data_IF_386430811102
#
_entry.id   IF_386430811102
#
_cell.length_a   1.000
_cell.length_b   1.000
_cell.length_c   1.000
_cell.angle_alpha   90.00
_cell.angle_beta   90.00
_cell.angle_gamma   90.00
#
_symmetry.space_group_name_H-M   'P 1'
#
loop_
_entity.id
_entity.type
_entity.pdbx_description
1 polymer ?
#
# COMPACT_ATOMS: atom_id res chain seq x y z
N UNK A 1 -71.95 43.73 -6.48
CA UNK A 1 -70.53 43.39 -5.83
C UNK A 1 -69.32 42.53 -6.42
N UNK A 2 -68.12 43.33 -5.79
CA UNK A 2 -66.94 42.56 -6.04
C UNK A 2 -66.96 41.89 -4.92
N UNK A 3 -65.41 41.12 -4.83
CA UNK A 3 -64.35 40.66 -5.96
C UNK A 3 -64.47 39.01 -6.05
N UNK A 4 -63.30 38.64 -6.50
CA UNK A 4 -61.92 39.03 -6.65
C UNK A 4 -61.38 38.17 -8.00
N UNK A 5 -60.11 38.51 -7.89
CA UNK A 5 -59.03 37.93 -8.70
C UNK A 5 -58.30 36.52 -8.32
N UNK A 6 -58.05 35.34 -9.71
CA UNK A 6 -57.29 34.62 -8.74
C UNK A 6 -56.13 33.87 -9.58
N UNK A 7 -54.73 34.16 -8.76
CA UNK A 7 -53.72 33.90 -9.67
C UNK A 7 -52.97 32.74 -9.65
N UNK A 8 -52.56 31.67 -10.50
CA UNK A 8 -51.88 30.48 -10.73
C UNK A 8 -50.56 30.59 -11.60
N UNK A 9 -49.22 30.90 -11.45
CA UNK A 9 -48.44 30.34 -10.93
C UNK A 9 -47.64 29.99 -11.39
N UNK A 10 -46.46 30.83 -12.01
CA UNK A 10 -45.10 29.67 -12.74
C UNK A 10 -44.71 29.11 -12.38
N UNK A 11 -44.63 27.70 -13.20
CA UNK A 11 -43.99 26.26 -12.45
C UNK A 11 -42.89 26.19 -13.33
N UNK A 12 -41.75 26.73 -13.03
CA UNK A 12 -40.17 25.84 -13.27
C UNK A 12 -39.64 24.86 -14.04
N UNK A 13 -39.24 25.82 -15.12
CA UNK A 13 -38.12 25.19 -16.13
C UNK A 13 -36.84 24.72 -15.71
N UNK A 14 -36.33 24.11 -15.01
CA UNK A 14 -35.47 23.37 -14.14
C UNK A 14 -34.63 22.25 -14.34
N UNK A 15 -35.00 21.70 -15.46
CA UNK A 15 -33.92 20.12 -15.86
C UNK A 15 -32.62 20.65 -16.02
N UNK A 16 -31.81 19.89 -14.70
CA UNK A 16 -30.76 19.40 -14.81
C UNK A 16 -29.52 20.01 -15.70
N UNK A 17 -29.03 20.98 -15.72
CA UNK A 17 -27.50 21.13 -15.79
C UNK A 17 -26.43 19.90 -14.69
N UNK A 18 -26.53 18.75 -15.09
CA UNK A 18 -25.79 18.12 -15.12
C UNK A 18 -24.23 18.68 -14.96
N UNK A 19 -23.37 19.52 -14.50
CA UNK A 19 -22.15 19.84 -14.38
C UNK A 19 -20.87 19.20 -14.58
N UNK A 20 -20.43 18.43 -15.81
CA UNK A 20 -19.48 17.81 -16.07
C UNK A 20 -18.03 18.45 -15.33
N UNK A 21 -18.30 18.22 -14.29
CA UNK A 21 -16.89 18.94 -13.39
C UNK A 21 -15.80 17.53 -13.60
N UNK A 22 -14.77 17.93 -14.06
CA UNK A 22 -14.07 16.48 -14.01
C UNK A 22 -13.42 15.74 -12.37
N UNK A 23 -14.11 14.50 -12.02
CA UNK A 23 -13.90 14.05 -10.55
C UNK A 23 -11.79 13.85 -10.87
N UNK A 24 -11.60 14.81 -10.10
CA UNK A 24 -10.16 14.65 -9.56
C UNK A 24 -9.99 13.41 -8.68
N UNK A 25 -9.73 12.22 -9.03
CA UNK A 25 -9.36 11.38 -7.79
C UNK A 25 -8.55 11.82 -6.98
N UNK A 26 -9.06 11.67 -5.59
CA UNK A 26 -8.59 12.07 -4.47
C UNK A 26 -7.64 11.32 -4.03
N UNK A 27 -6.20 11.40 -4.59
CA UNK A 27 -5.35 10.54 -4.37
C UNK A 27 -5.11 10.94 -2.71
N UNK A 28 -5.33 10.32 -2.03
CA UNK A 28 -4.85 9.98 -0.21
C UNK A 28 -3.42 9.89 -0.41
N UNK A 29 -2.58 10.58 -0.07
CA UNK A 29 -1.29 10.77 -0.05
C UNK A 29 -0.79 9.31 0.76
N UNK A 30 -0.31 8.68 -0.22
CA UNK A 30 -0.04 7.24 -0.54
C UNK A 30 1.02 7.12 0.62
N UNK A 31 1.37 6.22 1.24
CA UNK A 31 3.04 5.67 1.72
C UNK A 31 3.96 6.12 1.12
N UNK A 32 4.03 5.27 -0.43
CA UNK A 32 4.72 5.33 -1.55
C UNK A 32 4.98 7.09 -1.71
N UNK A 33 4.45 7.75 -1.74
CA UNK A 33 4.91 9.22 -1.73
C UNK A 33 5.47 10.11 -0.50
N UNK A 34 5.87 9.20 -0.11
CA UNK A 34 6.39 9.73 1.56
C UNK A 34 8.10 8.89 1.58
N UNK A 35 7.99 7.78 0.48
CA UNK A 35 8.97 6.84 0.24
C UNK A 35 10.81 7.73 -0.66
N UNK A 36 10.75 8.86 0.05
CA UNK A 36 11.92 9.80 -0.70
C UNK A 36 12.92 8.67 -0.73
N UNK A 37 13.55 7.75 -0.18
CA UNK A 37 14.89 7.20 0.04
C UNK A 37 14.66 6.28 -1.22
N UNK A 38 13.64 5.84 -2.23
CA UNK A 38 13.80 5.25 -3.58
C UNK A 38 13.84 6.03 -4.41
N UNK A 39 13.30 7.17 -4.69
CA UNK A 39 14.37 8.37 -5.19
C UNK A 39 15.45 8.34 -5.33
N UNK A 40 15.95 8.89 -4.05
CA UNK A 40 16.91 9.48 -3.97
C UNK A 40 18.17 8.51 -3.89
N UNK A 41 17.64 6.68 -4.18
CA UNK A 41 18.86 5.57 -4.56
C UNK A 41 18.30 4.88 -5.42
N UNK A 42 17.48 5.92 -6.91
CA UNK A 42 17.46 5.74 -8.20
C UNK A 42 17.12 3.96 -8.03
N UNK A 43 16.09 4.00 -7.51
CA UNK A 43 15.34 2.26 -7.36
C UNK A 43 14.67 2.15 -8.53
N UNK A 44 14.20 3.12 -8.94
CA UNK A 44 13.16 3.06 -11.06
C UNK A 44 14.42 2.19 -11.68
N UNK A 45 15.47 2.99 -12.02
CA UNK A 45 16.39 2.57 -12.88
C UNK A 45 17.17 1.42 -12.41
N UNK A 46 17.33 0.84 -10.87
CA UNK A 46 18.15 -0.36 -10.88
C UNK A 46 16.87 -1.52 -11.12
N UNK A 47 15.77 -1.12 -10.82
CA UNK A 47 14.36 -2.28 -11.18
C UNK A 47 14.20 -2.47 -12.57
N UNK A 48 14.86 -1.74 -13.55
CA UNK A 48 14.93 -1.82 -14.80
C UNK A 48 16.40 -3.52 -15.58
N UNK A 49 16.70 -3.55 -14.47
CA UNK A 49 18.10 -4.43 -14.55
C UNK A 49 17.40 -5.86 -13.60
N UNK A 50 17.17 -5.22 -12.16
CA UNK A 50 16.84 -6.41 -11.09
C UNK A 50 16.21 -6.06 -10.14
N UNK A 51 15.33 -6.67 -9.31
CA UNK A 51 13.99 -6.35 -8.00
C UNK A 51 15.01 -7.00 -6.96
N UNK A 52 15.67 -7.87 -6.87
CA UNK A 52 16.49 -8.61 -5.63
C UNK A 52 15.94 -10.22 -5.54
N UNK A 53 15.35 -11.00 -7.57
CA UNK A 53 14.94 -11.75 -7.53
C UNK A 53 16.06 -12.83 -7.31
N UNK A 54 16.13 -13.89 -6.16
CA UNK A 54 16.98 -15.02 -5.46
C UNK A 54 17.50 -14.88 -4.71
N UNK A 55 17.95 -13.44 -4.17
CA UNK A 55 18.43 -13.37 -3.03
C UNK A 55 17.79 -13.47 -1.52
N UNK A 56 18.22 -13.80 -0.40
CA UNK A 56 18.26 -13.97 0.64
C UNK A 56 18.72 -12.95 1.28
N UNK A 57 17.82 -12.36 2.60
CA UNK A 57 18.46 -11.20 3.19
C UNK A 57 17.64 -11.37 4.32
N UNK A 58 18.60 -11.76 5.70
CA UNK A 58 17.75 -12.15 6.79
C UNK A 58 18.12 -10.79 7.55
N UNK A 59 17.02 -11.00 8.54
CA UNK A 59 16.60 -9.70 9.56
C UNK A 59 16.87 -10.26 10.85
N UNK A 60 17.55 -9.73 11.48
CA UNK A 60 18.13 -10.03 12.59
C UNK A 60 17.06 -8.85 13.98
N UNK A 61 15.94 -9.33 13.96
CA UNK A 61 15.01 -8.58 14.83
C UNK A 61 14.29 -9.10 16.00
N UNK A 62 12.83 -8.93 16.57
CA UNK A 62 12.43 -9.77 17.27
C UNK A 62 11.02 -10.26 16.43
N UNK A 63 11.45 -10.71 15.28
CA UNK A 63 10.65 -11.64 14.27
C UNK A 63 9.82 -10.69 12.90
N UNK A 64 9.40 -11.30 12.31
CA UNK A 64 8.72 -11.02 11.03
C UNK A 64 7.38 -10.82 10.81
N UNK A 65 6.39 -10.46 10.39
CA UNK A 65 5.23 -11.09 10.38
C UNK A 65 4.74 -11.31 8.90
N UNK A 66 4.86 -12.47 8.75
CA UNK A 66 4.85 -13.27 7.21
C UNK A 66 3.92 -12.73 6.48
N UNK A 67 2.09 -12.61 6.95
CA UNK A 67 1.44 -12.29 6.33
C UNK A 67 0.70 -11.59 5.80
N UNK A 68 1.72 -10.23 6.92
CA UNK A 68 1.36 -8.76 6.43
C UNK A 68 1.34 -8.76 4.94
N UNK A 69 0.27 -7.82 4.25
CA UNK A 69 -0.27 -7.77 2.59
C UNK A 69 1.09 -7.46 2.17
N UNK A 70 2.00 -6.23 2.25
CA UNK A 70 3.56 -6.13 1.87
C UNK A 70 4.49 -7.27 1.38
N UNK A 71 4.13 -8.08 2.98
CA UNK A 71 4.97 -8.95 2.66
C UNK A 71 4.75 -10.33 2.32
N UNK A 72 3.59 -10.81 2.06
CA UNK A 72 3.25 -12.27 2.04
C UNK A 72 4.02 -12.85 0.88
N UNK A 73 4.95 -13.97 0.71
CA UNK A 73 5.35 -14.92 -0.38
C UNK A 73 6.83 -14.29 -0.44
N UNK A 74 7.28 -12.97 0.40
CA UNK A 74 8.74 -12.32 0.68
C UNK A 74 9.47 -12.91 1.61
N UNK A 75 8.70 -13.37 3.15
CA UNK A 75 8.98 -13.83 4.19
C UNK A 75 9.27 -15.07 3.92
N UNK A 76 10.29 -15.90 4.81
CA UNK A 76 11.06 -17.35 4.53
C UNK A 76 11.02 -17.73 6.11
N UNK A 77 10.26 -18.89 6.44
CA UNK A 77 10.11 -19.50 7.99
C UNK A 77 11.84 -18.76 8.51
N UNK A 78 11.49 -17.89 9.99
CA UNK A 78 12.46 -17.64 10.57
C UNK A 78 13.05 -18.68 11.39
N UNK A 79 14.02 -18.29 12.30
CA UNK A 79 14.42 -19.19 13.54
C UNK A 79 15.03 -18.19 14.60
N UNK A 80 13.96 -18.12 15.95
CA UNK A 80 14.79 -17.42 17.04
C UNK A 80 16.14 -18.23 17.44
N UNK A 81 17.17 -17.05 17.61
CA UNK A 81 18.37 -17.78 17.99
C UNK A 81 18.95 -17.25 19.53
N UNK A 82 18.49 -16.69 20.09
CA UNK A 82 18.21 -16.28 21.53
C UNK A 82 17.74 -17.08 22.52
N UNK A 83 16.79 -17.36 22.21
CA UNK A 83 15.32 -18.22 23.21
C UNK A 83 15.02 -17.44 24.32
N UNK A 84 15.13 -15.83 24.14
CA UNK A 84 13.95 -15.16 25.24
C UNK A 84 13.71 -13.72 24.12
N UNK A 85 12.68 -13.17 24.92
CA UNK A 85 12.66 -12.12 23.95
C UNK A 85 10.96 -11.89 24.02
N UNK A 86 10.81 -10.89 22.84
CA UNK A 86 9.47 -10.81 22.06
C UNK A 86 8.99 -12.14 21.65
N UNK A 87 8.04 -13.01 21.68
CA UNK A 87 7.29 -14.08 20.86
C UNK A 87 5.74 -13.66 20.45
N UNK A 88 5.84 -14.80 19.30
CA UNK A 88 4.35 -14.32 18.73
C UNK A 88 3.07 -14.21 19.49
N UNK A 89 2.51 -13.02 19.44
CA UNK A 89 1.15 -12.48 20.12
C UNK A 89 1.53 -11.48 21.22
N UNK A 90 3.24 -11.38 21.24
CA UNK A 90 3.86 -10.42 21.95
C UNK A 90 3.37 -8.93 21.12
N UNK A 91 3.10 -8.00 22.13
CA UNK A 91 3.07 -6.48 21.80
C UNK A 91 4.09 -5.87 21.41
N UNK A 92 5.37 -6.54 21.45
CA UNK A 92 6.72 -5.95 20.99
C UNK A 92 7.14 -6.90 19.66
N UNK A 93 6.62 -7.93 19.91
CA UNK A 93 6.75 -8.54 18.11
C UNK A 93 6.76 -8.59 17.27
N UNK A 94 7.81 -8.76 16.08
CA UNK A 94 7.70 -8.44 15.03
C UNK A 94 7.58 -6.82 14.22
N UNK A 95 7.18 -5.74 15.20
CA UNK A 95 7.09 -4.70 14.55
C UNK A 95 7.74 -3.63 14.27
N UNK A 96 9.20 -3.84 14.60
CA UNK A 96 10.43 -3.35 14.23
C UNK A 96 10.85 -4.34 13.11
N UNK A 97 10.79 -5.93 13.11
CA UNK A 97 11.41 -6.36 12.11
C UNK A 97 10.61 -6.22 10.57
N UNK A 98 9.11 -6.43 10.91
CA UNK A 98 8.07 -6.14 10.18
C UNK A 98 8.80 -4.72 8.93
N UNK A 99 8.63 -3.60 9.61
CA UNK A 99 9.30 -2.22 9.38
C UNK A 99 10.25 -2.46 8.46
N UNK A 100 11.38 -3.03 9.01
CA UNK A 100 12.41 -2.84 8.00
C UNK A 100 12.36 -4.27 6.84
N UNK A 101 11.67 -5.44 7.16
CA UNK A 101 11.44 -6.03 5.80
C UNK A 101 10.95 -5.70 5.03
N UNK A 102 9.68 -4.66 5.34
CA UNK A 102 8.91 -3.86 4.33
C UNK A 102 9.91 -2.88 3.58
N UNK A 103 11.05 -2.11 3.67
CA UNK A 103 11.60 -1.55 3.60
C UNK A 103 13.19 -2.21 2.54
N UNK A 104 13.13 -3.32 3.01
CA UNK A 104 13.97 -4.57 1.89
C UNK A 104 12.47 -5.06 1.06
N UNK A 105 11.93 -5.47 1.40
CA UNK A 105 11.38 -6.32 0.42
C UNK A 105 10.08 -6.29 0.14
N UNK A 106 9.39 -4.68 0.88
CA UNK A 106 7.85 -4.59 0.59
C UNK A 106 7.02 -4.37 -0.84
N UNK A 107 6.21 -5.38 -1.55
CA UNK A 107 6.22 -5.55 -2.76
C UNK A 107 4.39 -4.97 -2.73
N UNK A 108 4.26 -4.45 -2.17
CA UNK A 108 3.06 -3.98 -1.92
C UNK A 108 1.38 -4.74 -2.08
N UNK A 109 0.46 -4.07 -1.98
CA UNK A 109 -0.94 -4.72 -2.07
C UNK A 109 -2.33 -4.23 -2.94
N UNK A 110 -3.07 -4.80 -2.83
CA UNK A 110 -4.31 -4.29 -3.76
C UNK A 110 -4.08 -3.75 -4.93
N UNK A 111 -5.33 -3.69 -6.05
CA UNK A 111 -4.98 -3.66 -7.52
C UNK A 111 -3.74 -3.11 -8.02
N UNK A 112 -3.17 -4.18 -8.86
CA UNK A 112 -1.54 -4.23 -9.39
C UNK A 112 -0.24 -3.72 -8.70
N UNK A 113 -0.63 -3.99 -7.39
CA UNK A 113 0.06 -3.78 -6.34
C UNK A 113 0.26 -2.19 -6.20
N UNK A 114 -0.86 -1.62 -6.14
CA UNK A 114 -0.73 0.06 -6.12
C UNK A 114 -0.26 0.45 -4.85
N UNK A 115 -1.10 -0.17 -3.61
CA UNK A 115 -1.03 0.01 -2.32
C UNK A 115 0.15 -0.60 -1.56
N UNK A 116 0.28 0.26 -0.15
CA UNK A 116 0.94 -0.25 0.48
C UNK A 116 2.26 0.25 0.42
N UNK A 117 3.54 -0.61 1.22
CA UNK A 117 5.36 0.02 0.90
C UNK A 117 5.57 -0.87 -0.14
N UNK A 118 6.69 0.02 -1.15
CA UNK A 118 7.65 -0.53 -2.01
C UNK A 118 9.04 -0.85 -1.09
N UNK A 119 9.72 -1.66 -1.11
CA UNK A 119 10.81 -2.28 -0.73
C UNK A 119 12.16 -1.97 -1.79
N UNK A 120 13.23 -1.96 -1.40
CA UNK A 120 14.36 -2.04 -2.51
C UNK A 120 14.80 -2.86 -3.27
N UNK A 121 14.28 -4.23 -2.53
CA UNK A 121 14.00 -5.76 -3.55
C UNK A 121 12.93 -6.42 -3.19
N UNK A 122 11.48 -5.75 -4.24
CA UNK A 122 10.31 -5.89 -4.29
C UNK A 122 10.21 -7.59 -4.90
N UNK A 123 10.85 -7.96 -5.48
CA UNK A 123 10.31 -8.94 -6.25
C UNK A 123 10.06 -11.10 -5.40
N UNK A 124 9.32 -11.11 -5.46
CA UNK A 124 8.98 -12.42 -5.25
C UNK A 124 9.89 -13.57 -5.44
N UNK A 125 10.34 -14.23 -4.74
CA UNK A 125 11.49 -15.54 -4.95
C UNK A 125 10.04 -16.22 -5.83
N UNK A 126 9.88 -16.06 -6.96
CA UNK A 126 9.38 -17.32 -8.36
C UNK A 126 9.98 -18.53 -7.99
N UNK A 127 9.38 -19.49 -6.91
CA UNK A 127 10.14 -21.34 -7.08
C UNK A 127 9.74 -21.06 -8.47
N UNK A 128 11.24 -21.89 -9.35
CA UNK A 128 11.02 -22.59 -10.61
C UNK A 128 9.90 -23.49 -10.82
N UNK A 129 9.33 -23.15 -11.69
CA UNK A 129 8.08 -23.85 -12.45
C UNK A 129 8.62 -25.45 -12.79
N UNK A 130 8.29 -25.95 -12.04
CA UNK A 130 8.69 -27.29 -12.37
C UNK A 130 7.53 -28.04 -13.90
#
# INVERSE_FOLDING_TARGET
>A
MSPRTGTAALGGLLAAALVLVPVTEAHADSIRARQWALEAMHTAEAWQTTKGAGVTVAVLDTGVEADHPDLDGNVLPGKDLVGFGASEGDRAWARHGTAMAGIIAGHGHGAGNAEGVMGIAPRRRSSPSA
#
